data_IF_801243334173
#
_entry.id   IF_801243334173
#
_cell.length_a   1.000
_cell.length_b   1.000
_cell.length_c   1.000
_cell.angle_alpha   90.00
_cell.angle_beta   90.00
_cell.angle_gamma   90.00
#
_symmetry.space_group_name_H-M   'P 1'
#
loop_
_entity.id
_entity.type
_entity.pdbx_description
1 polymer ?
#
# COMPACT_ATOMS: atom_id res chain seq x y z
N UNK A 1 -33.25 37.36 22.50
CA UNK A 1 -31.57 36.68 21.86
C UNK A 1 -31.07 36.56 22.09
N UNK A 2 -30.68 35.53 21.74
CA UNK A 2 -29.36 33.97 21.99
C UNK A 2 -28.15 34.84 21.66
N UNK A 3 -27.46 34.74 22.91
CA UNK A 3 -26.09 34.99 22.76
C UNK A 3 -25.05 34.41 21.95
N UNK A 4 -24.55 34.48 20.91
CA UNK A 4 -23.75 33.67 20.17
C UNK A 4 -23.02 32.88 20.58
N UNK A 5 -22.55 32.52 21.13
CA UNK A 5 -21.19 31.36 21.60
C UNK A 5 -20.21 31.50 20.14
N UNK A 6 -19.30 32.65 20.66
CA UNK A 6 -18.03 33.24 19.93
C UNK A 6 -16.86 32.26 19.81
N UNK A 7 -17.00 31.31 19.23
CA UNK A 7 -16.33 30.32 19.16
C UNK A 7 -14.37 30.46 18.75
N UNK A 8 -13.35 30.52 19.42
CA UNK A 8 -12.39 31.12 19.20
C UNK A 8 -12.21 30.51 18.55
N UNK A 9 -11.40 30.49 17.14
CA UNK A 9 -10.59 29.36 16.13
C UNK A 9 -9.77 29.44 16.09
N UNK A 10 -9.16 28.12 16.79
CA UNK A 10 -7.29 27.93 17.25
C UNK A 10 -7.03 28.45 15.86
N UNK A 11 -6.48 28.65 15.34
CA UNK A 11 -5.25 28.65 14.11
C UNK A 11 -4.05 28.85 14.71
N UNK A 12 -3.01 27.63 13.94
CA UNK A 12 -2.37 27.44 14.29
C UNK A 12 -0.95 28.22 13.48
N UNK A 13 -0.06 28.40 14.23
CA UNK A 13 1.33 28.88 13.76
C UNK A 13 1.80 28.32 12.23
N UNK A 14 1.85 29.11 11.42
CA UNK A 14 2.34 28.78 10.34
C UNK A 14 3.86 28.63 10.42
N UNK A 15 4.77 27.79 9.40
CA UNK A 15 6.24 28.21 9.80
C UNK A 15 6.83 29.64 9.62
N UNK A 16 6.34 30.49 8.78
CA UNK A 16 6.42 31.75 7.99
C UNK A 16 6.57 32.12 9.47
N UNK A 17 5.34 32.28 10.30
CA UNK A 17 5.30 33.15 11.45
C UNK A 17 6.08 33.18 12.30
N UNK A 18 6.39 31.30 12.55
CA UNK A 18 7.70 31.04 13.45
C UNK A 18 8.65 31.50 13.33
N UNK A 19 9.41 32.02 12.15
CA UNK A 19 10.33 32.24 11.57
C UNK A 19 10.15 34.54 11.71
N UNK A 20 9.15 34.59 11.50
CA UNK A 20 9.04 36.23 12.15
C UNK A 20 9.01 36.12 13.13
N UNK A 21 8.88 35.40 14.54
CA UNK A 21 8.67 35.70 15.92
C UNK A 21 10.02 35.48 16.12
N UNK A 22 10.98 34.65 15.38
CA UNK A 22 11.92 34.45 16.03
C UNK A 22 13.17 35.62 15.45
N UNK A 23 13.08 36.14 13.77
CA UNK A 23 13.55 37.26 13.68
C UNK A 23 13.35 38.51 14.55
N UNK A 24 12.38 39.11 14.81
CA UNK A 24 11.73 40.12 15.86
C UNK A 24 12.23 39.58 17.30
N UNK A 25 12.26 38.90 17.63
CA UNK A 25 12.90 39.03 18.86
C UNK A 25 14.49 38.38 18.93
N UNK A 26 15.06 37.82 17.99
CA UNK A 26 16.85 38.14 18.09
C UNK A 26 16.86 40.05 18.04
N UNK A 27 15.95 40.55 16.77
CA UNK A 27 15.86 41.90 16.86
C UNK A 27 15.03 42.75 18.04
N UNK A 28 15.15 42.51 19.51
CA UNK A 28 15.41 42.88 20.14
C UNK A 28 13.65 43.36 20.82
N UNK A 29 12.81 42.74 19.83
CA UNK A 29 11.73 43.18 20.03
C UNK A 29 10.49 42.48 21.05
N UNK A 30 9.50 42.92 22.15
CA UNK A 30 9.52 42.36 23.15
C UNK A 30 8.27 41.23 22.85
N UNK A 31 7.59 40.43 23.33
CA UNK A 31 6.31 39.56 23.20
C UNK A 31 5.12 40.04 22.66
N UNK A 32 4.86 40.72 23.47
CA UNK A 32 3.68 41.76 23.62
C UNK A 32 3.50 42.57 22.15
N UNK A 33 4.96 43.34 21.86
CA UNK A 33 5.20 43.94 20.73
C UNK A 33 4.99 43.13 19.26
N UNK A 34 5.10 41.74 19.20
CA UNK A 34 5.78 40.95 18.17
C UNK A 34 4.00 39.89 18.19
N UNK A 35 4.01 39.86 19.32
CA UNK A 35 2.17 39.52 18.93
C UNK A 35 1.62 40.41 18.63
N UNK A 36 1.22 42.02 19.10
CA UNK A 36 0.40 42.71 18.74
C UNK A 36 0.49 43.23 16.85
N UNK A 37 1.85 42.62 16.19
CA UNK A 37 2.46 42.96 15.32
C UNK A 37 1.63 42.12 14.35
N UNK A 38 1.81 40.71 15.07
CA UNK A 38 1.76 39.45 14.08
C UNK A 38 -0.34 38.64 14.49
N UNK A 39 -1.14 39.72 15.05
CA UNK A 39 -2.28 39.15 15.57
C UNK A 39 -2.31 37.87 16.41
N UNK A 40 -0.84 37.78 17.45
CA UNK A 40 -0.74 36.70 18.46
C UNK A 40 -0.80 37.04 19.95
N UNK A 41 -1.07 35.83 20.01
CA UNK A 41 -0.79 36.19 21.92
C UNK A 41 0.55 35.85 22.26
N UNK A 42 0.63 36.80 23.06
CA UNK A 42 2.08 37.17 23.65
C UNK A 42 2.36 35.66 24.46
N UNK A 43 1.81 35.08 24.88
CA UNK A 43 1.92 33.67 25.48
C UNK A 43 2.29 32.50 24.09
N UNK A 44 1.37 32.39 23.00
CA UNK A 44 1.81 32.00 21.67
C UNK A 44 3.57 32.38 21.06
N UNK A 45 4.14 33.98 21.04
CA UNK A 45 5.25 34.46 21.12
C UNK A 45 6.27 33.68 22.11
N UNK A 46 5.93 34.06 23.57
CA UNK A 46 6.87 32.69 24.18
C UNK A 46 7.12 31.53 24.29
N UNK A 47 5.67 31.00 23.91
CA UNK A 47 6.10 29.77 23.55
C UNK A 47 7.10 28.88 22.24
N UNK A 48 6.66 29.77 21.42
CA UNK A 48 7.43 29.92 19.94
C UNK A 48 9.32 30.08 20.34
N UNK A 49 9.81 30.91 20.76
CA UNK A 49 10.43 31.79 21.62
C UNK A 49 11.28 30.82 22.30
N UNK A 50 10.43 30.26 23.59
CA UNK A 50 11.27 28.97 24.35
C UNK A 50 11.72 27.80 23.21
N UNK A 51 10.22 27.28 22.40
CA UNK A 51 10.80 26.10 21.44
C UNK A 51 11.92 26.56 20.63
N UNK A 52 12.42 27.51 19.90
CA UNK A 52 13.24 27.55 19.09
C UNK A 52 14.62 28.01 20.14
N UNK A 53 14.81 28.41 21.60
CA UNK A 53 15.94 28.19 22.60
C UNK A 53 16.50 26.97 22.71
N UNK A 54 15.31 26.21 23.54
CA UNK A 54 15.67 24.44 23.27
C UNK A 54 15.97 23.59 22.60
N UNK A 55 15.30 23.88 21.13
CA UNK A 55 14.98 22.64 20.35
C UNK A 55 15.79 23.21 18.94
N UNK A 56 16.23 24.35 18.70
CA UNK A 56 16.31 25.06 17.68
C UNK A 56 15.89 24.89 16.18
N UNK A 57 14.06 24.63 16.49
CA UNK A 57 13.39 24.50 15.70
C UNK A 57 12.55 25.69 15.05
N UNK A 58 12.63 25.94 13.60
CA UNK A 58 11.49 26.73 13.23
C UNK A 58 10.19 26.08 12.73
N UNK A 59 10.19 25.40 12.86
CA UNK A 59 8.95 24.41 12.26
C UNK A 59 8.15 23.14 13.31
N UNK A 60 7.11 23.14 13.04
CA UNK A 60 5.94 22.50 14.03
C UNK A 60 6.49 20.85 14.03
N UNK A 61 6.92 20.35 15.21
CA UNK A 61 6.88 18.85 15.23
C UNK A 61 5.88 17.85 14.72
N UNK A 62 6.12 17.17 13.49
CA UNK A 62 5.19 16.18 13.23
C UNK A 62 4.65 15.24 14.68
N UNK A 63 3.37 15.21 14.79
CA UNK A 63 2.24 14.65 15.44
C UNK A 63 3.28 13.10 15.39
N UNK A 64 3.01 12.36 17.00
CA UNK A 64 3.48 10.86 16.72
C UNK A 64 2.08 9.71 16.22
N UNK A 65 1.24 10.90 16.39
CA UNK A 65 -0.07 10.23 15.69
C UNK A 65 -0.80 9.33 16.83
N UNK A 66 -1.60 8.80 16.47
CA UNK A 66 -2.22 7.30 17.20
C UNK A 66 -1.19 6.30 16.89
N UNK A 67 -1.00 5.76 18.24
CA UNK A 67 -0.41 4.78 18.41
C UNK A 67 -0.76 3.06 17.28
N UNK A 68 0.67 2.55 17.50
CA UNK A 68 -0.34 1.08 16.50
C UNK A 68 -0.97 0.44 17.00
N UNK A 69 -1.82 -0.54 16.73
CA UNK A 69 -2.31 -1.85 17.24
C UNK A 69 -1.98 -2.79 17.14
N UNK A 70 -0.77 -2.47 16.17
CA UNK A 70 0.40 -3.88 15.99
C UNK A 70 1.36 -3.66 16.56
N UNK A 71 2.29 -4.50 16.94
CA UNK A 71 4.18 -4.79 16.99
C UNK A 71 4.69 -5.41 16.37
N UNK A 72 5.88 -4.90 16.32
CA UNK A 72 6.86 -5.52 15.28
C UNK A 72 6.50 -7.20 15.38
N UNK A 73 6.78 -8.28 15.99
CA UNK A 73 6.54 -9.37 16.29
C UNK A 73 5.35 -9.97 15.31
N UNK A 74 3.99 -9.31 15.38
CA UNK A 74 2.98 -9.28 14.60
C UNK A 74 3.03 -9.21 13.07
N UNK A 75 3.76 -7.44 12.93
CA UNK A 75 4.22 -6.85 11.84
C UNK A 75 5.07 -8.33 10.76
N UNK A 76 5.88 -9.13 11.26
CA UNK A 76 7.30 -9.79 11.23
C UNK A 76 6.24 -11.06 10.54
N UNK A 77 5.14 -11.66 11.40
CA UNK A 77 4.32 -13.11 11.38
C UNK A 77 3.26 -12.72 9.98
N UNK A 78 2.77 -11.48 10.32
CA UNK A 78 1.79 -11.34 9.04
C UNK A 78 2.37 -11.13 7.50
N UNK A 79 3.70 -10.98 7.16
CA UNK A 79 4.20 -10.49 6.34
C UNK A 79 4.73 -12.00 6.32
N UNK A 80 5.11 -13.02 7.00
CA UNK A 80 5.41 -14.19 6.95
C UNK A 80 4.97 -15.10 6.83
N UNK A 81 3.78 -15.15 7.01
CA UNK A 81 2.41 -15.87 6.30
C UNK A 81 1.96 -15.55 5.04
N UNK A 82 1.74 -14.32 4.65
CA UNK A 82 1.50 -14.12 3.34
C UNK A 82 2.50 -14.33 2.13
N UNK A 83 4.05 -14.27 2.18
CA UNK A 83 4.74 -14.44 2.05
C UNK A 83 5.03 -16.35 1.90
N UNK A 84 4.78 -17.15 2.47
CA UNK A 84 5.05 -18.36 2.84
C UNK A 84 3.75 -19.40 2.17
N UNK A 85 3.05 -18.94 2.32
CA UNK A 85 1.42 -19.21 1.54
C UNK A 85 0.83 -17.73 0.77
N UNK A 86 1.16 -17.70 -0.23
CA UNK A 86 0.50 -16.32 -0.82
C UNK A 86 -0.96 -16.34 -1.22
N UNK A 87 -1.71 -17.13 -1.15
CA UNK A 87 -2.69 -17.58 -1.28
C UNK A 87 -3.80 -17.47 -0.19
N UNK A 88 -3.18 -16.87 1.34
CA UNK A 88 -3.86 -17.20 2.36
C UNK A 88 -4.53 -15.88 2.67
N UNK A 89 -5.62 -16.46 3.04
CA UNK A 89 -6.76 -14.86 3.34
C UNK A 89 -6.21 -14.45 4.94
N UNK A 90 -7.19 -13.04 4.59
CA UNK A 90 -6.45 -11.84 5.66
C UNK A 90 -7.05 -12.97 7.14
N UNK A 91 -8.01 -13.66 7.00
CA UNK A 91 -8.88 -14.06 8.29
C UNK A 91 -7.92 -15.52 8.84
N UNK A 92 -7.70 -16.34 7.65
CA UNK A 92 -6.08 -17.09 7.96
C UNK A 92 -5.25 -16.54 8.68
N UNK A 93 -4.74 -15.61 8.28
CA UNK A 93 -3.60 -14.29 8.67
C UNK A 93 -3.37 -14.16 9.69
N UNK A 94 -5.29 -13.88 10.69
CA UNK A 94 -5.56 -13.32 11.91
C UNK A 94 -5.10 -14.54 12.70
N UNK A 95 -5.84 -15.20 12.36
CA UNK A 95 -5.49 -16.57 13.13
C UNK A 95 -4.23 -17.17 13.32
N UNK A 96 -3.06 -17.10 12.25
CA UNK A 96 -2.04 -17.50 12.64
C UNK A 96 -1.22 -16.21 13.12
N UNK A 97 -1.71 -15.40 14.06
CA UNK A 97 -0.81 -14.60 14.74
C UNK A 97 -0.43 -15.12 15.77
N UNK A 98 1.13 -14.70 16.48
CA UNK A 98 1.51 -14.78 17.68
C UNK A 98 0.25 -14.09 18.84
N UNK A 99 0.42 -14.88 20.30
CA UNK A 99 -0.49 -14.22 21.14
C UNK A 99 0.14 -12.88 21.57
N UNK A 100 -0.62 -11.94 22.16
CA UNK A 100 -0.45 -10.64 22.35
C UNK A 100 -1.55 -10.29 22.97
N UNK A 101 -0.44 -9.11 23.91
CA UNK A 101 -1.65 -7.99 25.15
C UNK A 101 -2.22 -6.76 24.46
N UNK A 102 -1.97 -7.03 23.13
CA UNK A 102 -2.36 -6.16 21.76
C UNK A 102 -4.40 -6.63 21.26
N UNK A 103 -5.24 -5.81 21.07
CA UNK A 103 -6.34 -6.46 20.68
C UNK A 103 -6.52 -7.06 19.35
N UNK A 104 -6.52 -7.79 19.12
CA UNK A 104 -6.34 -8.74 18.19
C UNK A 104 -6.65 -7.57 16.38
N UNK A 105 -5.69 -7.23 15.36
CA UNK A 105 -5.64 -6.55 14.45
C UNK A 105 -7.20 -6.72 13.62
N UNK A 106 -7.70 -5.60 13.49
CA UNK A 106 -8.80 -6.32 11.82
C UNK A 106 -8.37 -6.55 10.80
N UNK A 107 -8.94 -6.90 10.08
CA UNK A 107 -8.66 -7.62 8.58
C UNK A 107 -7.90 -6.65 7.65
N UNK A 108 -8.74 -4.76 7.74
CA UNK A 108 -8.39 -4.10 7.42
C UNK A 108 -6.53 -3.58 7.84
N UNK A 109 -5.98 -3.89 9.01
CA UNK A 109 -5.24 -3.46 9.61
C UNK A 109 -4.01 -4.30 9.01
N UNK A 110 -4.15 -5.66 9.01
CA UNK A 110 -3.90 -6.52 8.36
C UNK A 110 -3.33 -6.24 6.98
N UNK A 111 -4.06 -6.08 5.82
CA UNK A 111 -4.01 -5.76 4.91
C UNK A 111 -3.34 -4.32 4.56
N UNK A 112 -3.26 -3.45 5.78
CA UNK A 112 -2.48 -2.38 5.13
C UNK A 112 -0.86 -2.43 5.62
N UNK A 113 -0.26 -3.79 6.90
CA UNK A 113 0.64 -4.22 6.92
C UNK A 113 1.44 -4.11 5.91
N UNK A 114 0.58 -5.31 5.25
CA UNK A 114 0.96 -6.30 3.64
C UNK A 114 1.28 -5.11 2.99
N UNK A 115 0.29 -4.26 2.52
CA UNK A 115 0.76 -2.81 1.96
C UNK A 115 2.08 -2.07 2.27
N UNK A 116 1.78 -1.94 3.51
CA UNK A 116 3.28 -1.02 3.44
C UNK A 116 4.18 -1.69 3.11
N UNK A 117 4.57 -2.99 3.21
CA UNK A 117 5.73 -3.71 3.05
C UNK A 117 5.60 -4.34 1.11
N UNK A 118 4.52 -3.53 0.18
CA UNK A 118 4.24 -3.81 -1.09
C UNK A 118 3.70 -5.04 -1.15
N UNK A 119 3.21 -5.86 -0.29
CA UNK A 119 2.60 -6.84 -0.94
C UNK A 119 0.82 -6.12 -1.28
N UNK A 120 0.44 -6.68 -2.31
CA UNK A 120 -0.84 -6.80 -2.55
C UNK A 120 -1.48 -8.02 -3.07
N UNK A 121 -3.06 -7.97 -2.62
CA UNK A 121 -4.08 -8.70 -3.32
C UNK A 121 -4.00 -8.95 -4.68
N UNK A 122 -3.37 -9.63 -5.42
CA UNK A 122 -3.87 -9.25 -7.17
C UNK A 122 -4.23 -11.12 -7.54
N UNK A 123 -4.56 -10.87 -9.13
CA UNK A 123 -5.05 -11.93 -9.59
C UNK A 123 -3.95 -12.96 -10.05
N UNK A 124 -3.85 -14.64 -9.55
CA UNK A 124 -2.81 -14.39 -10.30
C UNK A 124 -2.66 -15.27 -12.00
N UNK A 125 -1.52 -15.05 -12.51
CA UNK A 125 -1.30 -15.62 -13.91
C UNK A 125 -1.96 -16.85 -14.07
N UNK A 126 -2.42 -16.72 -14.85
CA UNK A 126 -2.79 -18.77 -15.05
C UNK A 126 -2.34 -18.79 -16.56
N UNK A 127 -1.99 -19.96 -16.52
CA UNK A 127 -1.20 -20.69 -17.54
C UNK A 127 -1.45 -21.99 -17.88
N UNK A 128 -1.56 -22.61 -18.72
CA UNK A 128 -1.83 -24.07 -19.58
C UNK A 128 -0.59 -24.53 -18.99
N UNK A 129 -0.30 -25.88 -18.05
CA UNK A 129 0.82 -26.50 -18.02
C UNK A 129 1.61 -27.11 -19.22
N UNK A 130 2.39 -26.55 -19.83
CA UNK A 130 3.25 -26.89 -21.10
C UNK A 130 4.62 -28.12 -20.43
N UNK A 131 4.32 -29.02 -20.42
CA UNK A 131 5.36 -29.67 -20.37
C UNK A 131 6.71 -29.48 -21.47
N UNK A 132 8.16 -29.46 -21.07
CA UNK A 132 9.39 -29.66 -21.74
C UNK A 132 8.88 -29.64 -23.65
N UNK A 133 8.54 -31.16 -23.35
CA UNK A 133 8.14 -31.61 -25.01
C UNK A 133 6.79 -30.60 -25.51
N UNK A 134 5.77 -30.40 -25.14
CA UNK A 134 4.93 -29.04 -25.55
C UNK A 134 5.65 -27.50 -26.11
N UNK A 135 6.58 -27.77 -25.10
CA UNK A 135 7.13 -26.24 -25.52
C UNK A 135 7.93 -26.07 -27.01
N UNK A 136 8.99 -27.55 -26.97
CA UNK A 136 9.79 -27.86 -28.29
C UNK A 136 8.67 -28.16 -29.15
N UNK A 137 8.08 -29.10 -29.40
CA UNK A 137 6.79 -28.85 -30.32
C UNK A 137 5.89 -27.56 -30.71
N UNK A 138 5.97 -26.76 -29.94
CA UNK A 138 5.20 -25.41 -30.16
C UNK A 138 6.09 -24.64 -30.93
N UNK A 139 7.44 -24.50 -30.28
CA UNK A 139 8.73 -23.62 -30.98
C UNK A 139 8.96 -24.39 -32.39
N UNK A 140 8.88 -25.14 -32.56
CA UNK A 140 9.46 -26.22 -33.96
C UNK A 140 8.08 -25.70 -34.97
N UNK A 141 6.64 -26.13 -34.37
CA UNK A 141 5.73 -25.31 -35.44
C UNK A 141 6.14 -24.14 -35.74
N UNK A 142 5.90 -23.17 -34.76
CA UNK A 142 6.55 -21.84 -35.23
C UNK A 142 7.66 -21.50 -35.73
N UNK A 143 8.95 -22.03 -36.00
CA UNK A 143 10.18 -21.38 -36.27
C UNK A 143 9.89 -21.47 -37.94
N UNK A 144 9.19 -22.55 -38.67
CA UNK A 144 9.16 -22.64 -40.17
C UNK A 144 8.12 -21.74 -40.57
N UNK A 145 7.19 -21.39 -39.46
CA UNK A 145 6.13 -20.61 -40.08
C UNK A 145 6.45 -19.07 -39.69
N UNK A 146 7.57 -18.94 -38.99
CA UNK A 146 8.04 -17.36 -38.81
C UNK A 146 7.62 -16.48 -40.30
N UNK A 147 7.87 -17.10 -41.35
CA UNK A 147 8.93 -15.82 -42.34
C UNK A 147 7.17 -16.37 -43.26
N UNK A 148 5.87 -17.06 -42.75
CA UNK A 148 4.75 -17.77 -43.94
C UNK A 148 4.67 -15.77 -44.37
N UNK A 149 3.51 -15.56 -45.44
CA UNK A 149 3.32 -14.74 -45.74
C UNK A 149 1.59 -14.62 -45.71
N UNK A 150 0.92 -13.74 -45.63
CA UNK A 150 -0.60 -13.87 -45.70
C UNK A 150 -0.89 -14.61 -46.80
N UNK A 151 -0.79 -14.97 -47.97
CA UNK A 151 -1.04 -16.06 -49.03
C UNK A 151 -0.81 -17.73 -48.21
N UNK A 152 -0.15 -17.81 -47.80
CA UNK A 152 0.14 -19.61 -47.24
C UNK A 152 -0.91 -19.31 -45.79
N UNK A 153 -0.56 -17.93 -44.77
CA UNK A 153 -2.21 -18.33 -43.73
C UNK A 153 -3.50 -18.66 -44.11
N UNK A 154 -3.70 -18.12 -45.62
CA UNK A 154 -4.77 -17.92 -46.43
C UNK A 154 -4.91 -19.61 -46.87
N UNK A 155 -4.34 -20.46 -46.77
CA UNK A 155 -4.32 -21.78 -47.30
C UNK A 155 -5.12 -22.53 -45.68
N UNK A 156 -4.95 -22.15 -44.70
CA UNK A 156 -5.04 -22.71 -43.28
C UNK A 156 -6.66 -22.69 -42.92
N UNK A 157 -7.01 -23.67 -42.54
CA UNK A 157 -8.02 -23.86 -41.74
C UNK A 157 -7.87 -24.05 -40.40
N UNK A 158 -8.54 -23.39 -39.37
CA UNK A 158 -8.50 -23.37 -37.77
C UNK A 158 -10.03 -24.16 -37.01
N UNK A 159 -10.19 -24.94 -36.94
CA UNK A 159 -11.36 -25.63 -35.85
C UNK A 159 -10.59 -25.98 -34.50
N UNK A 160 -11.71 -25.46 -33.59
CA UNK A 160 -11.31 -26.13 -32.56
C UNK A 160 -12.71 -26.44 -31.74
N UNK A 161 -12.65 -27.20 -30.50
CA UNK A 161 -13.83 -27.44 -29.88
C UNK A 161 -14.22 -26.43 -28.79
N UNK A 162 -15.41 -26.18 -28.50
CA UNK A 162 -15.35 -25.12 -27.45
C UNK A 162 -16.61 -25.56 -26.29
N UNK A 163 -16.25 -25.77 -25.18
CA UNK A 163 -16.95 -27.00 -24.35
C UNK A 163 -17.56 -25.51 -22.93
N UNK A 164 -18.82 -25.95 -23.19
CA UNK A 164 -19.54 -25.08 -22.49
C UNK A 164 -19.74 -26.05 -21.26
N UNK A 165 -19.66 -25.16 -19.78
CA UNK A 165 -20.02 -25.70 -18.22
C UNK A 165 -20.99 -25.43 -17.45
N UNK A 166 -21.86 -25.85 -17.04
CA UNK A 166 -22.92 -25.77 -16.02
C UNK A 166 -22.23 -24.74 -15.31
N UNK A 167 -21.13 -25.32 -14.40
CA UNK A 167 -20.34 -24.69 -13.62
C UNK A 167 -19.09 -23.62 -14.13
N UNK A 168 -18.62 -22.41 -13.32
CA UNK A 168 -17.64 -22.20 -13.92
C UNK A 168 -16.29 -22.09 -12.25
N UNK A 169 -15.14 -22.49 -13.04
CA UNK A 169 -14.29 -21.66 -12.21
C UNK A 169 -14.13 -20.02 -11.72
N UNK A 170 -14.87 -20.16 -10.91
CA UNK A 170 -14.93 -18.51 -10.58
C UNK A 170 -13.97 -17.65 -10.26
N UNK A 171 -12.56 -17.97 -10.36
CA UNK A 171 -11.29 -17.64 -10.71
C UNK A 171 -11.19 -16.55 -9.89
N UNK A 172 -11.88 -16.86 -8.63
CA UNK A 172 -11.58 -15.90 -7.81
C UNK A 172 -10.08 -16.12 -6.38
N UNK A 173 -9.34 -16.99 -6.90
CA UNK A 173 -8.37 -16.69 -6.36
C UNK A 173 -7.82 -15.81 -6.63
N UNK A 174 -6.71 -15.33 -4.79
CA UNK A 174 -5.91 -13.97 -5.19
C UNK A 174 -4.72 -14.29 -4.51
N UNK A 175 -4.09 -13.78 -5.31
CA UNK A 175 -2.34 -14.04 -4.49
C UNK A 175 -1.90 -12.42 -3.71
N UNK A 176 -0.97 -12.77 -2.78
CA UNK A 176 -0.76 -11.42 -2.18
C UNK A 176 1.26 -11.40 -3.33
N UNK A 177 1.53 -10.74 -3.64
CA UNK A 177 2.61 -10.35 -4.20
C UNK A 177 3.17 -8.70 -4.49
N UNK A 178 4.09 -8.75 -5.00
CA UNK A 178 4.49 -7.25 -5.27
C UNK A 178 4.43 -7.04 -6.42
N UNK A 179 4.44 -5.74 -7.43
CA UNK A 179 4.24 -5.25 -8.28
C UNK A 179 5.57 -6.09 -9.11
N UNK A 180 5.44 -6.70 -10.42
CA UNK A 180 6.49 -7.23 -11.02
C UNK A 180 6.70 -8.46 -11.22
N UNK A 181 6.39 -8.81 -10.33
CA UNK A 181 6.35 -10.69 -9.87
C UNK A 181 4.77 -11.26 -10.78
N UNK A 182 4.65 -10.88 -11.55
CA UNK A 182 3.33 -11.57 -12.57
C UNK A 182 3.71 -12.83 -12.88
N UNK A 183 4.60 -13.00 -13.08
CA UNK A 183 5.29 -14.19 -14.12
C UNK A 183 6.44 -15.24 -13.37
N UNK A 184 6.54 -14.63 -12.07
CA UNK A 184 6.92 -15.81 -11.03
C UNK A 184 6.24 -17.08 -10.70
N UNK A 185 6.85 -18.21 -11.06
CA UNK A 185 6.33 -19.30 -11.24
C UNK A 185 5.49 -19.51 -9.60
N UNK A 186 5.82 -18.83 -8.38
CA UNK A 186 5.23 -19.07 -6.77
C UNK A 186 3.91 -18.13 -6.84
N UNK A 187 3.33 -17.39 -8.16
CA UNK A 187 2.26 -16.71 -8.09
C UNK A 187 1.10 -17.38 -9.13
N UNK A 188 1.61 -18.49 -10.63
CA UNK A 188 1.34 -18.63 -11.45
C UNK A 188 0.32 -19.83 -11.01
N UNK A 189 -0.82 -19.61 -11.41
CA UNK A 189 -1.80 -20.80 -11.23
C UNK A 189 -1.84 -21.74 -12.39
N UNK A 190 -1.95 -23.10 -12.57
CA UNK A 190 -2.16 -23.98 -13.86
C UNK A 190 -3.69 -23.97 -14.09
N UNK A 191 -3.69 -24.15 -15.79
CA UNK A 191 -5.10 -24.06 -15.22
C UNK A 191 -5.16 -25.33 -16.37
N UNK A 192 -5.61 -26.68 -15.15
CA UNK A 192 -5.86 -27.59 -16.00
C UNK A 192 -7.44 -27.98 -16.65
N UNK A 193 -6.97 -28.05 -18.21
CA UNK A 193 -8.01 -28.79 -19.01
C UNK A 193 -8.40 -29.96 -18.59
N UNK A 194 -9.79 -30.29 -17.88
CA UNK A 194 -10.05 -31.56 -17.82
C UNK A 194 -9.77 -32.35 -19.13
N UNK A 195 -8.52 -33.16 -19.42
CA UNK A 195 -8.76 -34.44 -20.44
C UNK A 195 -9.51 -35.43 -19.44
N UNK A 196 -10.80 -35.56 -20.31
CA UNK A 196 -11.64 -36.71 -20.12
C UNK A 196 -11.27 -37.47 -21.60
#
# INVERSE_FOLDING_TARGET
MPLRRNWRQYEQLTDFDRGRIIGLREAGWSNRRIGRHLGRSDMVVARCWQQWITEGRVYRRGGSGRPRNTNDREDRAIRRVATSAPTTSLTSIQRHLPPSRHPVPSRETIRRRLTEVGLRSRRPLRRLPLTPHHRQCRLDFCRPRAIWSVTDWRRVIFSDESRFSLSVDDHRTRVWRRTGQRSDPAFIVERHTAIS
#
